data_IF_273134729546
#
_entry.id   IF_273134729546
#
_cell.length_a   1.000
_cell.length_b   1.000
_cell.length_c   1.000
_cell.angle_alpha   90.00
_cell.angle_beta   90.00
_cell.angle_gamma   90.00
#
_symmetry.space_group_name_H-M   'P 1'
#
loop_
_entity.id
_entity.type
_entity.pdbx_description
1 polymer ?
#
# COMPACT_ATOMS: atom_id res chain seq x y z
N UNK A 1 -16.49 19.78 -5.45
CA UNK A 1 -15.79 19.29 -6.15
C UNK A 1 -13.67 18.68 -5.76
N UNK A 2 -13.48 20.19 -5.54
CA UNK A 2 -12.04 19.36 -5.18
C UNK A 2 -12.00 18.61 -4.07
N UNK A 3 -12.32 18.95 -3.00
CA UNK A 3 -12.73 18.05 -1.41
C UNK A 3 -12.99 16.67 -1.94
N UNK A 4 -13.66 16.37 -2.58
CA UNK A 4 -13.93 14.47 -2.49
C UNK A 4 -12.52 14.15 -3.40
N UNK A 5 -11.24 14.34 -4.16
CA UNK A 5 -10.37 13.74 -4.21
C UNK A 5 -9.31 13.48 -3.02
N UNK A 6 -9.83 14.24 -1.98
CA UNK A 6 -9.01 13.91 -0.68
C UNK A 6 -9.81 12.84 0.13
N UNK A 7 -11.11 12.65 0.20
CA UNK A 7 -11.94 11.75 0.25
C UNK A 7 -11.86 10.34 -0.24
N UNK A 8 -11.62 10.34 -1.40
CA UNK A 8 -11.25 9.76 -2.86
C UNK A 8 -9.91 8.78 -2.23
N UNK A 9 -8.98 9.89 -2.30
CA UNK A 9 -7.23 9.25 -1.57
C UNK A 9 -7.55 8.47 -0.12
N UNK A 10 -8.25 9.08 0.86
CA UNK A 10 -8.60 8.67 1.85
C UNK A 10 -8.98 7.18 2.12
N UNK A 11 -10.56 6.97 1.21
CA UNK A 11 -11.19 6.52 1.38
C UNK A 11 -10.48 4.45 0.54
N UNK A 12 -9.56 5.28 -0.40
CA UNK A 12 -8.98 4.36 -0.71
C UNK A 12 -7.74 3.74 -0.06
N UNK A 13 -6.96 4.73 0.47
CA UNK A 13 -6.08 4.51 1.43
C UNK A 13 -6.57 3.33 2.86
N UNK A 14 -7.41 3.73 3.23
CA UNK A 14 -7.87 2.81 4.41
C UNK A 14 -8.46 1.55 3.71
N UNK A 15 -9.20 1.48 2.88
CA UNK A 15 -9.46 -0.19 1.90
C UNK A 15 -8.23 -0.66 1.98
N UNK A 16 -7.30 0.15 1.20
CA UNK A 16 -6.31 -0.44 0.90
C UNK A 16 -5.01 -0.94 2.60
N UNK A 17 -5.34 -0.59 3.33
CA UNK A 17 -4.48 -0.58 4.58
C UNK A 17 -5.33 -1.74 5.08
N UNK A 18 -6.83 -2.13 4.65
CA UNK A 18 -7.66 -3.56 5.44
C UNK A 18 -6.33 -4.86 5.57
N UNK A 19 -5.78 -5.05 4.15
CA UNK A 19 -5.24 -6.20 4.28
C UNK A 19 -3.53 -6.36 4.84
N UNK A 20 -3.49 -6.41 6.10
CA UNK A 20 -2.37 -6.60 6.86
C UNK A 20 -0.84 -6.58 6.15
N UNK A 21 -0.45 -5.95 5.64
CA UNK A 21 0.45 -5.25 4.93
C UNK A 21 2.00 -5.75 6.29
N UNK A 22 3.05 -5.05 5.15
CA UNK A 22 4.41 -5.90 6.58
C UNK A 22 4.41 -4.40 7.28
N UNK A 23 3.85 -2.97 6.72
CA UNK A 23 4.03 -2.21 7.55
C UNK A 23 3.42 -1.94 8.98
N UNK A 24 1.71 -2.44 7.94
CA UNK A 24 0.91 -2.82 9.26
C UNK A 24 1.11 -3.52 10.64
N UNK A 25 2.00 -4.90 9.77
CA UNK A 25 2.84 -5.83 11.10
C UNK A 25 3.30 -5.41 11.73
N UNK A 26 4.55 -4.44 11.48
CA UNK A 26 5.51 -3.89 11.98
C UNK A 26 4.52 -2.82 12.92
N UNK A 27 3.80 -2.01 12.68
CA UNK A 27 3.60 -1.01 13.88
C UNK A 27 2.83 -2.65 14.90
N UNK A 28 1.98 -2.57 14.60
CA UNK A 28 1.13 -3.99 15.96
C UNK A 28 2.26 -4.67 17.05
N UNK A 29 3.25 -5.24 15.95
CA UNK A 29 4.32 -5.74 16.58
C UNK A 29 4.98 -4.89 17.68
N UNK A 30 5.43 -3.69 17.03
CA UNK A 30 6.60 -2.65 17.80
C UNK A 30 5.16 -1.93 18.96
N UNK A 31 4.04 -2.03 18.78
CA UNK A 31 2.91 -1.52 19.71
C UNK A 31 2.74 -2.44 20.88
N UNK A 32 2.80 -3.47 20.35
CA UNK A 32 2.68 -4.96 21.44
C UNK A 32 4.09 -5.37 22.45
N UNK A 33 5.51 -4.96 21.62
CA UNK A 33 6.70 -5.44 22.10
C UNK A 33 7.47 -3.92 22.86
N UNK A 34 6.85 -2.85 22.49
CA UNK A 34 7.06 -1.23 22.67
C UNK A 34 6.30 -0.65 23.84
N UNK A 35 5.96 0.67 22.48
CA UNK A 35 4.69 1.37 22.94
C UNK A 35 4.25 2.47 21.58
N UNK A 36 2.65 2.29 22.13
CA UNK A 36 2.61 3.35 20.76
C UNK A 36 3.42 4.43 20.03
N UNK A 37 4.06 5.14 20.85
CA UNK A 37 4.68 6.63 20.42
C UNK A 37 5.89 5.54 19.31
N UNK A 38 6.73 4.38 19.54
CA UNK A 38 7.31 4.59 18.83
C UNK A 38 7.10 3.12 17.67
N UNK A 39 5.36 2.83 18.07
CA UNK A 39 4.73 2.47 16.73
C UNK A 39 4.37 3.76 15.65
N UNK A 40 3.95 4.75 16.16
CA UNK A 40 3.22 5.57 16.06
C UNK A 40 4.46 6.28 14.49
N UNK A 41 5.69 6.60 15.16
CA UNK A 41 6.83 6.80 13.80
C UNK A 41 7.26 5.81 12.96
N UNK A 42 6.52 4.28 12.57
CA UNK A 42 6.52 3.70 11.59
C UNK A 42 5.48 4.17 11.36
N UNK A 43 4.28 4.32 11.20
CA UNK A 43 3.03 4.55 10.81
C UNK A 43 3.40 6.32 10.16
N UNK A 44 3.63 7.14 10.40
CA UNK A 44 4.22 8.26 9.73
C UNK A 44 5.48 8.23 8.60
N UNK A 45 6.36 7.10 8.57
CA UNK A 45 7.37 7.01 7.67
C UNK A 45 6.52 6.03 6.73
N UNK A 46 5.79 4.83 7.20
CA UNK A 46 4.69 4.19 6.28
C UNK A 46 3.67 5.10 5.43
N UNK A 47 2.80 6.06 5.79
CA UNK A 47 2.19 6.75 5.25
C UNK A 47 2.66 7.63 3.69
N UNK A 48 3.82 8.19 4.37
CA UNK A 48 5.31 8.92 3.43
C UNK A 48 5.61 7.98 2.28
N UNK A 49 6.02 6.76 2.62
CA UNK A 49 5.97 5.36 1.61
C UNK A 49 4.81 5.30 0.50
N UNK A 50 3.56 5.14 1.44
CA UNK A 50 2.69 4.69 0.51
C UNK A 50 2.33 6.32 -0.25
N UNK A 51 2.46 7.90 -0.34
CA UNK A 51 2.10 8.45 -0.94
C UNK A 51 3.40 8.28 -2.07
N UNK A 52 4.38 7.94 -1.88
CA UNK A 52 5.46 7.65 -3.14
C UNK A 52 5.48 6.85 -3.94
N UNK A 53 4.68 5.72 -3.10
CA UNK A 53 4.15 4.66 -4.21
C UNK A 53 3.08 4.96 -5.35
N UNK A 54 1.99 5.51 -4.39
CA UNK A 54 0.96 5.63 -5.20
C UNK A 54 1.11 6.76 -6.26
N UNK A 55 1.89 7.76 -5.78
CA UNK A 55 2.59 8.45 -7.22
C UNK A 55 3.42 7.83 -8.38
N UNK A 56 3.97 6.90 -7.76
CA UNK A 56 4.60 6.16 -8.97
C UNK A 56 3.70 5.40 -9.90
N UNK A 57 2.66 4.70 -9.15
CA UNK A 57 1.34 3.92 -9.63
C UNK A 57 1.13 5.04 -10.19
N UNK A 58 0.57 5.97 -9.67
CA UNK A 58 0.16 6.88 -11.02
C UNK A 58 1.01 7.61 -12.18
N UNK A 59 2.05 7.51 -12.43
CA UNK A 59 2.69 7.59 -13.19
C UNK A 59 2.70 6.27 -14.23
N UNK A 60 2.52 4.97 -14.14
CA UNK A 60 2.99 4.37 -14.49
C UNK A 60 1.23 3.57 -14.97
N UNK A 61 0.04 4.22 -14.61
CA UNK A 61 -0.77 3.24 -14.41
C UNK A 61 -1.04 3.17 -16.29
N UNK A 62 -0.44 4.18 -17.26
CA UNK A 62 -1.14 4.09 -18.57
C UNK A 62 -0.15 2.97 -18.88
N UNK A 63 0.77 3.15 -19.21
CA UNK A 63 1.74 2.37 -19.36
C UNK A 63 1.96 0.80 -19.03
N UNK A 64 0.96 0.67 -17.59
CA UNK A 64 1.12 -0.77 -17.35
C UNK A 64 -0.17 -1.06 -18.06
N UNK A 65 -1.34 -0.42 -17.86
CA UNK A 65 -2.53 -0.68 -18.56
C UNK A 65 -2.00 -1.19 -19.95
N UNK A 66 -1.65 -0.54 -20.91
CA UNK A 66 -1.90 -0.61 -22.16
C UNK A 66 -0.73 -1.95 -22.25
N UNK A 67 0.53 -2.12 -21.30
CA UNK A 67 0.92 -3.40 -21.60
C UNK A 67 0.58 -4.94 -21.23
N UNK A 68 -0.43 -4.57 -20.14
CA UNK A 68 -1.48 -5.80 -19.33
C UNK A 68 -2.19 -6.09 -20.53
N UNK A 69 -2.97 -5.26 -21.55
CA UNK A 69 -3.79 -5.23 -22.76
C UNK A 69 -2.92 -5.52 -23.77
N UNK A 70 -2.07 -5.60 -23.65
CA UNK A 70 -1.20 -6.07 -24.82
C UNK A 70 -1.35 -8.07 -24.70
N UNK A 71 -0.61 -7.85 -23.47
CA UNK A 71 -0.32 -9.16 -23.05
C UNK A 71 -0.82 -9.55 -22.15
N UNK A 72 -1.87 -10.47 -22.47
CA UNK A 72 -3.04 -10.89 -21.52
C UNK A 72 -2.50 -12.71 -20.86
N UNK A 73 -1.28 -13.33 -21.74
CA UNK A 73 -1.18 -14.27 -21.23
C UNK A 73 -0.22 -13.76 -19.59
N UNK A 74 0.06 -12.49 -19.74
CA UNK A 74 0.59 -11.99 -18.30
C UNK A 74 -0.23 -11.93 -17.31
N UNK A 75 -1.72 -11.34 -17.26
CA UNK A 75 -3.06 -11.43 -16.86
C UNK A 75 -3.04 -12.47 -15.75
N UNK A 76 -3.28 -13.86 -17.07
CA UNK A 76 -3.28 -15.14 -16.25
C UNK A 76 -2.09 -15.42 -15.68
N UNK A 77 -1.06 -15.27 -16.37
CA UNK A 77 -0.04 -15.54 -15.28
C UNK A 77 -0.11 -14.88 -13.90
N UNK A 78 -0.05 -13.94 -13.73
CA UNK A 78 0.26 -12.75 -11.94
C UNK A 78 -1.53 -13.54 -11.73
N UNK A 79 -2.57 -13.66 -11.94
CA UNK A 79 -3.21 -14.46 -11.19
C UNK A 79 -3.28 -15.66 -10.85
N UNK A 80 -2.56 -16.87 -11.59
CA UNK A 80 -2.50 -18.15 -11.33
C UNK A 80 -1.35 -18.30 -10.10
N UNK A 81 -0.18 -17.22 -10.27
CA UNK A 81 0.82 -17.11 -9.48
C UNK A 81 0.23 -16.55 -7.77
N UNK A 82 -0.83 -15.58 -7.63
CA UNK A 82 -1.16 -14.94 -7.00
C UNK A 82 -2.01 -16.09 -5.95
N UNK A 83 -2.97 -16.93 -6.79
CA UNK A 83 -3.78 -17.50 -6.38
C UNK A 83 -2.86 -18.95 -5.86
N UNK A 84 -1.25 -19.38 -6.45
CA UNK A 84 -1.00 -20.00 -6.02
C UNK A 84 0.01 -20.37 -4.86
N UNK A 85 0.11 -18.55 -4.88
CA UNK A 85 1.03 -18.37 -3.80
C UNK A 85 0.05 -18.54 -2.72
N UNK A 86 -1.33 -17.56 -2.56
CA UNK A 86 -2.74 -17.46 -1.63
C UNK A 86 -2.70 -19.01 -1.54
N UNK A 87 -2.99 -20.21 -2.11
CA UNK A 87 -3.56 -21.37 -1.76
C UNK A 87 -2.67 -22.23 -1.09
N UNK A 88 -1.32 -21.69 -1.38
CA UNK A 88 -0.12 -22.57 -0.91
C UNK A 88 0.63 -22.23 0.67
N UNK A 89 -0.07 -20.80 1.33
CA UNK A 89 0.43 -20.36 1.99
C UNK A 89 -1.08 -20.53 2.98
N UNK A 90 -2.27 -20.62 2.07
CA UNK A 90 -3.60 -20.85 3.00
C UNK A 90 -3.38 -22.92 3.09
N UNK A 91 -3.27 -23.56 2.53
CA UNK A 91 -2.90 -25.11 3.34
C UNK A 91 -1.71 -25.19 3.67
N UNK A 92 -0.54 -24.21 3.97
CA UNK A 92 0.38 -24.50 4.82
C UNK A 92 0.05 -23.82 6.37
N UNK A 93 -0.56 -22.77 6.55
CA UNK A 93 -1.02 -22.59 7.36
C UNK A 93 -1.77 -23.97 8.69
N UNK A 94 -1.55 -24.98 8.56
CA UNK A 94 -2.35 -25.87 9.38
C UNK A 94 -1.12 -26.47 10.04
N UNK A 95 0.05 -26.47 9.69
CA UNK A 95 1.30 -26.80 10.63
C UNK A 95 2.66 -25.76 11.16
N UNK A 96 2.36 -24.28 11.08
CA UNK A 96 3.07 -23.44 11.78
C UNK A 96 2.73 -22.92 13.14
N UNK A 97 3.22 -23.47 14.52
CA UNK A 97 3.77 -22.59 15.31
C UNK A 97 4.00 -21.34 14.65
N UNK A 98 3.89 -20.45 15.15
CA UNK A 98 3.82 -18.76 14.83
C UNK A 98 4.97 -18.95 15.51
N UNK A 99 6.50 -19.24 14.22
CA UNK A 99 7.38 -18.65 14.44
C UNK A 99 7.25 -17.31 13.59
N UNK A 100 7.11 -16.11 14.57
CA UNK A 100 7.08 -14.69 14.60
C UNK A 100 8.41 -14.76 13.58
N UNK A 101 8.53 -14.19 12.62
CA UNK A 101 9.67 -13.67 12.01
C UNK A 101 10.19 -12.60 12.62
N UNK A 102 10.33 -12.98 13.97
CA UNK A 102 12.06 -12.52 14.50
C UNK A 102 13.13 -12.69 13.47
N UNK A 103 13.03 -12.24 12.30
CA UNK A 103 14.32 -11.85 11.65
C UNK A 103 14.86 -10.59 11.71
N UNK A 104 15.19 -10.51 13.14
CA UNK A 104 15.93 -9.55 13.73
C UNK A 104 17.57 -8.94 12.39
N UNK A 105 16.87 -8.16 11.36
CA UNK A 105 17.54 -7.78 10.95
C UNK A 105 17.76 -6.15 11.92
N UNK A 106 18.96 -6.52 12.00
CA UNK A 106 19.92 -5.59 12.79
C UNK A 106 19.93 -4.31 11.72
N UNK A 107 19.61 -4.45 10.53
CA UNK A 107 19.50 -3.05 9.52
C UNK A 107 18.46 -1.93 9.50
N UNK A 108 17.82 -1.89 10.72
CA UNK A 108 17.07 -1.00 10.48
C UNK A 108 16.78 -0.19 12.52
N UNK A 109 18.22 0.36 13.22
CA UNK A 109 17.56 1.20 14.40
C UNK A 109 16.92 2.40 14.51
N UNK A 110 16.57 2.52 13.02
CA UNK A 110 15.55 3.84 13.28
C UNK A 110 13.88 3.13 13.02
N UNK A 111 13.13 3.29 13.56
CA UNK A 111 11.81 3.00 13.46
C UNK A 111 10.73 3.90 12.18
N UNK A 112 11.49 4.88 12.20
CA UNK A 112 11.15 5.59 10.55
C UNK A 112 11.93 5.06 9.93
N UNK A 113 12.93 4.69 9.29
CA UNK A 113 13.85 3.82 8.58
C UNK A 113 12.79 2.50 7.86
N UNK A 114 12.63 2.07 9.25
CA UNK A 114 11.57 0.43 8.87
C UNK A 114 10.07 0.78 8.73
N UNK A 115 9.71 1.75 9.31
CA UNK A 115 8.06 2.33 8.44
C UNK A 115 8.43 2.24 6.96
N UNK A 116 9.19 3.35 6.87
CA UNK A 116 9.63 3.99 5.16
C UNK A 116 9.87 2.72 4.12
N UNK A 117 11.09 2.31 5.18
CA UNK A 117 11.41 0.99 3.84
C UNK A 117 10.29 -0.07 3.82
N UNK A 118 9.50 -0.56 4.90
CA UNK A 118 8.45 -1.95 4.90
C UNK A 118 7.69 -1.02 3.77
N UNK A 119 6.77 0.34 4.09
CA UNK A 119 5.71 1.06 3.09
C UNK A 119 6.47 0.51 1.80
N UNK A 120 7.98 1.22 1.29
CA UNK A 120 7.58 1.51 -0.19
C UNK A 120 8.55 0.64 -0.92
N UNK A 121 8.66 -0.74 0.09
CA UNK A 121 9.04 -2.41 -0.47
C UNK A 121 7.92 -3.04 -0.76
N UNK A 122 6.98 -2.45 -0.75
CA UNK A 122 5.33 -3.24 -0.58
C UNK A 122 4.89 -3.58 -1.96
N UNK A 123 5.04 -4.30 -2.50
CA UNK A 123 5.18 -4.89 -3.81
C UNK A 123 3.42 -4.91 -4.09
N UNK A 124 2.44 -5.56 -2.80
CA UNK A 124 0.98 -5.88 -2.98
C UNK A 124 0.62 -4.33 -2.69
N UNK A 125 0.86 -3.39 -2.34
CA UNK A 125 0.64 -2.11 -2.05
C UNK A 125 0.59 -1.36 -3.86
N UNK A 126 1.77 -1.43 -4.36
CA UNK A 126 2.03 -1.25 -5.33
C UNK A 126 1.08 -1.54 -6.21
N UNK A 127 1.03 -2.60 -6.59
CA UNK A 127 -0.44 -3.68 -7.73
C UNK A 127 -2.09 -3.24 -7.11
N UNK A 128 -2.28 -2.58 -5.68
CA UNK A 128 -3.43 -1.89 -5.23
C UNK A 128 -3.81 -1.13 -5.97
N UNK A 129 -2.77 0.01 -5.76
CA UNK A 129 -2.65 1.76 -6.46
C UNK A 129 -2.94 1.55 -8.01
N UNK A 130 -2.12 0.11 -8.80
CA UNK A 130 -2.34 0.18 -9.95
C UNK A 130 -3.66 -0.10 -9.92
N UNK A 131 -4.30 -1.21 -9.40
CA UNK A 131 -6.28 -0.90 -9.77
C UNK A 131 -6.70 0.18 -9.46
N UNK A 132 -6.15 0.49 -8.22
CA UNK A 132 -7.43 1.78 -7.48
C UNK A 132 -7.30 2.88 -8.97
N UNK A 133 -6.65 2.89 -9.65
CA UNK A 133 -6.29 4.03 -10.87
C UNK A 133 -6.88 3.86 -11.58
N UNK A 134 -6.82 2.82 -12.17
CA UNK A 134 -7.70 2.16 -13.06
C UNK A 134 -9.12 1.92 -13.68
N UNK A 135 -9.19 1.67 -11.76
CA UNK A 135 -11.17 1.94 -11.50
C UNK A 135 -11.04 3.75 -11.21
N UNK A 136 -10.49 4.23 -10.65
CA UNK A 136 -11.10 6.02 -10.65
C UNK A 136 -11.16 6.19 -12.11
N UNK A 137 -9.97 6.03 -13.23
CA UNK A 137 -10.07 6.53 -14.85
C UNK A 137 -11.08 5.91 -15.46
N UNK A 138 -11.59 4.87 -14.81
CA UNK A 138 -13.20 3.99 -15.45
C UNK A 138 -14.25 4.57 -15.42
N UNK A 139 -14.54 5.48 -14.19
CA UNK A 139 -15.24 5.70 -13.74
C UNK A 139 -15.78 7.33 -13.85
N UNK A 140 -14.84 8.14 -15.08
CA UNK A 140 -15.46 9.41 -15.54
C UNK A 140 -14.48 10.38 -14.76
N UNK A 141 -13.92 10.05 -13.57
CA UNK A 141 -13.07 10.86 -12.12
C UNK A 141 -11.51 10.71 -12.74
N UNK A 142 -11.43 11.63 -13.89
CA UNK A 142 -10.04 12.04 -14.27
C UNK A 142 -9.11 12.20 -13.14
N UNK A 143 -8.41 11.54 -12.98
CA UNK A 143 -7.19 11.47 -11.54
C UNK A 143 -6.01 11.12 -12.78
N UNK A 144 -5.29 11.84 -13.36
CA UNK A 144 -3.96 11.91 -13.93
C UNK A 144 -2.86 13.30 -13.71
N UNK A 145 -1.51 12.62 -14.08
CA UNK A 145 -0.41 13.66 -13.30
C UNK A 145 -0.52 15.28 -14.26
N UNK A 146 -1.53 15.14 -15.11
CA UNK A 146 -1.87 16.63 -15.58
C UNK A 146 -3.16 17.17 -15.02
N UNK A 147 -3.78 16.43 -14.02
CA UNK A 147 -4.34 17.13 -13.17
C UNK A 147 -3.74 18.41 -12.38
N UNK A 148 -4.36 19.39 -11.65
CA UNK A 148 -3.99 20.42 -11.01
C UNK A 148 -2.95 20.10 -9.91
N UNK A 149 -2.38 20.51 -9.83
CA UNK A 149 -1.75 20.69 -8.28
C UNK A 149 -2.24 19.91 -7.39
N UNK A 150 -3.11 21.25 -7.38
CA UNK A 150 -4.13 21.37 -5.84
C UNK A 150 -4.90 19.93 -6.38
N UNK A 151 -5.17 19.22 -7.07
CA UNK A 151 -6.09 18.23 -6.88
C UNK A 151 -5.12 17.34 -6.07
N UNK A 152 -4.15 16.92 -7.24
CA UNK A 152 -3.04 15.90 -6.76
C UNK A 152 -2.57 16.02 -5.44
N UNK A 153 -2.66 17.40 -4.43
CA UNK A 153 -2.12 17.66 -3.30
C UNK A 153 -2.91 17.24 -2.47
N UNK A 154 -4.48 17.55 -2.78
CA UNK A 154 -5.20 17.28 -2.20
C UNK A 154 -5.47 15.52 -1.91
N UNK A 155 -5.55 15.05 -2.83
CA UNK A 155 -5.82 13.49 -2.77
C UNK A 155 -4.64 12.95 -2.11
N UNK A 156 -3.34 13.01 -2.77
CA UNK A 156 -1.96 12.54 -1.37
C UNK A 156 -2.06 13.01 0.05
N UNK A 157 -3.01 13.85 0.16
CA UNK A 157 -3.15 14.29 1.85
C UNK A 157 -4.08 13.15 2.35
N UNK A 158 -5.19 13.08 1.27
CA UNK A 158 -6.23 12.12 1.87
C UNK A 158 -5.31 10.49 1.95
N UNK A 159 -4.58 10.19 1.21
CA UNK A 159 -4.04 8.99 0.97
C UNK A 159 -3.25 8.91 2.07
N UNK A 160 -2.44 9.44 2.38
CA UNK A 160 -1.30 9.84 3.77
C UNK A 160 -2.34 10.15 5.04
N UNK A 161 -3.14 10.41 5.48
CA UNK A 161 -4.17 10.67 6.26
C UNK A 161 -4.91 9.16 6.32
N UNK A 162 -5.32 8.60 5.41
CA UNK A 162 -6.37 7.26 5.21
C UNK A 162 -4.83 6.66 6.01
N UNK A 163 -3.70 6.26 5.70
CA UNK A 163 -3.09 5.56 5.92
C UNK A 163 -2.71 5.65 7.50
N UNK A 164 -2.21 6.95 7.88
CA UNK A 164 -2.52 7.20 9.48
C UNK A 164 -3.13 6.87 10.37
N UNK A 165 -4.16 7.01 9.83
CA UNK A 165 -5.63 6.83 10.66
C UNK A 165 -5.87 5.27 10.55
N UNK A 166 -5.37 4.27 9.60
CA UNK A 166 -5.90 2.87 9.70
C UNK A 166 -4.54 2.33 10.31
N UNK A 167 -3.50 3.04 10.80
CA UNK A 167 -2.17 2.63 11.52
C UNK A 167 -2.33 3.12 12.82
N UNK A 168 -3.56 3.77 13.12
CA UNK A 168 -3.46 4.56 14.76
C UNK A 168 -4.68 3.74 15.16
N UNK A 169 -5.44 3.54 14.45
CA UNK A 169 -6.65 2.29 15.41
C UNK A 169 -6.23 0.93 15.31
#
# INVERSE_FOLDING_TARGET
MLILYFFIGLLASIIGALPLGASNIAVINTTLKQNASQAFKIAIAAGIAEVILSYYALHFNMAVKDFFNANQWLQISIAILLLGIGSFLFFKSNNRKSKSATKSNKLLKSKYATGFLLGLLNPPVLVYWLVVYGFINTNNIMLSLQSSLLVLFLFFVGVYAGKILTLYI
#
